data_IF_370272571614
#
_entry.id   IF_370272571614
#
_cell.length_a   1.000
_cell.length_b   1.000
_cell.length_c   1.000
_cell.angle_alpha   90.00
_cell.angle_beta   90.00
_cell.angle_gamma   90.00
#
_symmetry.space_group_name_H-M   'P 1'
#
loop_
_entity.id
_entity.type
_entity.pdbx_description
1 polymer ?
#
# COMPACT_ATOMS: atom_id res chain seq x y z
N UNK A 1 -50.41 -22.88 18.28
CA UNK A 1 -49.98 -21.30 17.82
C UNK A 1 -49.59 -21.74 16.46
N UNK A 2 -50.03 -21.07 15.48
CA UNK A 2 -49.74 -21.50 13.86
C UNK A 2 -48.59 -19.97 13.53
N UNK A 3 -47.63 -19.95 12.61
CA UNK A 3 -46.73 -18.90 12.65
C UNK A 3 -46.91 -19.37 10.85
N UNK A 4 -47.60 -18.54 9.80
CA UNK A 4 -46.93 -18.99 8.65
C UNK A 4 -46.33 -17.45 8.11
N UNK A 5 -45.27 -18.28 7.30
CA UNK A 5 -44.46 -17.87 6.75
C UNK A 5 -45.34 -17.56 4.76
N UNK A 6 -45.57 -16.37 4.56
CA UNK A 6 -45.10 -16.15 3.27
C UNK A 6 -44.32 -15.85 2.71
N UNK A 7 -43.90 -16.65 1.28
CA UNK A 7 -43.19 -16.69 0.59
C UNK A 7 -43.48 -15.51 -0.50
N UNK A 8 -42.55 -15.01 -1.13
CA UNK A 8 -42.58 -13.64 -1.84
C UNK A 8 -41.76 -14.55 -3.07
N UNK A 9 -42.42 -14.60 -4.18
CA UNK A 9 -41.90 -15.07 -5.58
C UNK A 9 -40.81 -14.15 -6.24
N UNK A 10 -39.78 -14.82 -6.75
CA UNK A 10 -38.48 -14.30 -7.72
C UNK A 10 -38.81 -14.12 -9.07
N UNK A 11 -39.29 -13.01 -9.96
CA UNK A 11 -39.34 -13.14 -10.74
C UNK A 11 -37.95 -12.91 -11.45
N UNK A 12 -38.09 -13.77 -12.83
CA UNK A 12 -36.77 -14.02 -13.82
C UNK A 12 -36.61 -12.95 -15.26
N UNK A 13 -35.38 -11.75 -15.80
CA UNK A 13 -35.58 -11.53 -16.93
C UNK A 13 -34.76 -12.63 -17.68
N UNK A 14 -35.20 -12.35 -19.02
CA UNK A 14 -33.91 -13.19 -19.43
C UNK A 14 -33.09 -12.42 -20.48
N UNK A 15 -31.97 -12.99 -20.52
CA UNK A 15 -31.04 -13.05 -21.66
C UNK A 15 -31.34 -11.87 -22.86
N UNK A 16 -30.47 -11.18 -23.89
CA UNK A 16 -30.42 -11.30 -25.03
C UNK A 16 -28.74 -10.90 -24.79
N UNK A 17 -27.66 -11.84 -25.62
CA UNK A 17 -26.72 -11.47 -26.08
C UNK A 17 -26.66 -10.99 -27.82
N UNK A 18 -25.74 -9.72 -27.66
CA UNK A 18 -25.15 -9.36 -29.28
C UNK A 18 -23.26 -9.05 -29.20
N UNK A 19 -22.96 -10.02 -29.52
CA UNK A 19 -21.35 -9.83 -30.28
C UNK A 19 -21.82 -9.27 -32.00
N UNK A 20 -20.87 -8.23 -32.01
CA UNK A 20 -20.85 -8.10 -33.85
C UNK A 20 -19.38 -7.75 -33.66
N UNK A 21 -18.42 -8.27 -34.28
CA UNK A 21 -17.16 -8.00 -35.25
C UNK A 21 -17.17 -7.41 -36.57
N UNK A 22 -16.20 -6.48 -36.71
CA UNK A 22 -15.12 -5.80 -38.03
C UNK A 22 -15.78 -6.17 -39.13
N UNK A 23 -14.91 -5.25 -40.22
CA UNK A 23 -14.93 -4.66 -41.76
C UNK A 23 -15.43 -3.85 -41.70
N UNK A 24 -14.95 -2.62 -42.73
CA UNK A 24 -13.54 -2.34 -43.36
C UNK A 24 -13.81 -1.10 -44.16
N UNK A 25 -12.64 -0.23 -44.33
CA UNK A 25 -12.47 0.58 -45.52
C UNK A 25 -12.94 1.57 -46.24
N UNK A 26 -12.03 2.69 -46.33
CA UNK A 26 -12.13 4.05 -47.45
C UNK A 26 -13.43 5.04 -47.37
N UNK A 27 -12.91 6.23 -47.69
CA UNK A 27 -11.81 5.91 -48.94
C UNK A 27 -11.03 8.21 -48.05
N UNK A 28 -9.79 8.28 -47.95
CA UNK A 28 -9.29 8.76 -49.40
C UNK A 28 -9.38 10.81 -49.21
N UNK A 29 -8.91 11.42 -49.07
CA UNK A 29 -8.37 12.84 -49.49
C UNK A 29 -7.60 13.77 -49.12
N UNK A 30 -6.63 14.25 -50.25
CA UNK A 30 -5.12 14.67 -49.23
C UNK A 30 -5.12 15.78 -48.65
N UNK A 31 -3.50 16.34 -48.17
CA UNK A 31 -2.82 16.97 -47.50
C UNK A 31 -3.35 18.66 -47.78
N UNK A 32 -3.30 19.24 -46.46
CA UNK A 32 -1.94 20.06 -46.92
C UNK A 32 -0.92 20.00 -45.86
N UNK A 33 0.47 20.43 -46.34
CA UNK A 33 1.42 20.35 -45.09
C UNK A 33 1.70 21.30 -44.41
N UNK A 34 1.40 21.45 -43.22
CA UNK A 34 1.96 22.57 -41.74
C UNK A 34 2.87 22.25 -41.79
N UNK A 35 3.63 23.13 -42.50
CA UNK A 35 5.49 23.20 -41.79
C UNK A 35 5.54 23.43 -40.10
N UNK A 36 6.30 22.20 -39.26
CA UNK A 36 6.51 22.65 -38.08
C UNK A 36 7.65 23.17 -37.71
N UNK A 37 7.43 24.38 -36.78
CA UNK A 37 8.79 24.73 -36.89
C UNK A 37 9.45 24.47 -35.42
N UNK A 38 10.90 23.98 -35.69
CA UNK A 38 11.60 23.78 -34.73
C UNK A 38 11.64 22.81 -33.70
N UNK A 39 12.52 21.44 -34.25
CA UNK A 39 12.86 20.72 -32.88
C UNK A 39 13.44 21.86 -32.19
N UNK A 40 12.90 21.62 -31.00
CA UNK A 40 13.87 22.04 -29.57
C UNK A 40 14.38 20.50 -29.19
N UNK A 41 16.02 20.91 -29.51
CA UNK A 41 17.03 20.09 -28.90
C UNK A 41 16.37 20.09 -27.57
N UNK A 42 16.24 19.58 -26.75
CA UNK A 42 16.57 19.26 -25.13
C UNK A 42 17.34 18.61 -25.30
N UNK A 43 18.99 19.63 -24.73
CA UNK A 43 19.85 19.64 -24.38
C UNK A 43 19.78 18.67 -23.18
N UNK A 44 20.28 17.44 -23.09
CA UNK A 44 20.53 16.27 -21.88
C UNK A 44 21.91 17.08 -21.38
N UNK A 45 21.38 17.72 -20.53
CA UNK A 45 22.74 17.99 -19.44
C UNK A 45 22.72 16.93 -18.95
N UNK A 46 24.22 16.47 -19.05
CA UNK A 46 24.35 14.80 -17.48
C UNK A 46 24.45 16.12 -16.82
N UNK A 47 23.16 15.55 -15.95
CA UNK A 47 23.53 15.87 -14.26
C UNK A 47 24.83 15.75 -13.82
N UNK A 48 25.62 17.12 -13.39
CA UNK A 48 26.85 16.81 -12.77
C UNK A 48 26.22 16.61 -11.44
N UNK A 49 26.54 15.25 -11.00
CA UNK A 49 26.16 14.68 -9.28
C UNK A 49 27.12 15.19 -8.67
N UNK A 50 27.44 16.33 -8.20
CA UNK A 50 28.41 16.90 -7.17
C UNK A 50 28.94 15.59 -6.35
N UNK A 51 30.36 15.50 -6.73
CA UNK A 51 31.19 14.09 -5.96
C UNK A 51 30.97 14.40 -4.31
N UNK A 52 30.32 15.94 -3.75
CA UNK A 52 30.82 16.06 -2.35
C UNK A 52 29.09 15.47 -1.93
N UNK A 53 28.27 15.23 -2.23
CA UNK A 53 26.99 15.13 -2.06
C UNK A 53 26.93 13.63 -1.65
N UNK A 54 26.85 13.60 -0.22
CA UNK A 54 26.37 11.73 0.20
C UNK A 54 25.35 11.42 -0.34
N UNK A 55 26.02 10.48 -1.34
CA UNK A 55 24.42 9.57 -2.00
C UNK A 55 23.51 8.55 -1.20
N UNK A 56 22.28 9.17 -1.25
CA UNK A 56 21.12 8.98 -0.21
C UNK A 56 21.12 7.40 -0.46
N UNK A 57 21.29 6.44 0.94
CA UNK A 57 20.99 5.15 1.00
C UNK A 57 19.54 4.95 -0.35
N UNK A 58 19.39 4.09 -0.69
CA UNK A 58 18.18 3.49 -1.40
C UNK A 58 17.64 2.57 -0.58
N UNK A 59 16.21 3.46 -0.84
CA UNK A 59 15.19 3.08 -0.18
C UNK A 59 14.69 1.87 0.00
N UNK A 60 14.99 1.06 -0.46
CA UNK A 60 14.93 -0.88 -0.45
C UNK A 60 15.99 -1.59 0.46
N UNK A 61 16.61 -0.18 1.26
CA UNK A 61 17.33 -1.02 2.09
C UNK A 61 16.87 -1.20 3.44
N UNK A 62 17.20 -1.86 4.56
CA UNK A 62 16.96 -2.39 5.93
C UNK A 62 17.81 -0.78 6.23
N UNK A 63 16.37 -0.05 7.16
CA UNK A 63 16.80 1.07 7.74
C UNK A 63 17.38 0.39 8.79
N UNK A 64 18.73 1.59 9.65
CA UNK A 64 19.14 1.28 11.13
C UNK A 64 18.52 1.71 11.50
N UNK A 65 18.69 1.05 12.86
CA UNK A 65 17.51 1.25 14.20
C UNK A 65 17.38 2.12 14.65
N UNK A 66 18.42 3.27 14.48
CA UNK A 66 18.23 5.03 14.91
C UNK A 66 17.46 5.63 13.79
N UNK A 67 17.50 5.38 12.36
CA UNK A 67 16.82 6.04 11.42
C UNK A 67 15.53 5.45 11.51
N UNK A 68 15.33 3.98 11.96
CA UNK A 68 14.01 3.60 12.34
C UNK A 68 13.03 4.32 13.23
N UNK A 69 13.88 4.20 14.41
CA UNK A 69 13.31 4.80 15.20
C UNK A 69 13.21 6.35 15.17
N UNK A 70 13.61 7.40 14.82
CA UNK A 70 13.22 9.06 14.63
C UNK A 70 12.26 8.74 13.25
N UNK A 71 11.80 7.37 12.41
CA UNK A 71 11.22 7.90 11.58
C UNK A 71 9.71 6.73 11.68
N UNK A 72 9.66 6.03 12.51
CA UNK A 72 8.78 5.16 13.30
C UNK A 72 7.92 5.73 14.15
N UNK A 73 8.89 6.57 15.20
CA UNK A 73 7.75 7.24 16.21
C UNK A 73 6.84 7.98 15.89
N UNK A 74 6.50 8.93 15.43
CA UNK A 74 5.37 10.05 14.50
C UNK A 74 4.44 8.89 14.31
N UNK A 75 4.80 7.94 13.08
CA UNK A 75 3.91 6.66 13.03
C UNK A 75 3.30 5.78 14.04
N UNK A 76 4.06 5.69 14.99
CA UNK A 76 3.32 4.98 15.92
C UNK A 76 2.34 5.92 17.20
N UNK A 77 2.68 7.11 17.40
CA UNK A 77 1.63 8.01 17.80
C UNK A 77 0.40 7.81 17.02
N UNK A 78 0.84 7.78 15.52
CA UNK A 78 -0.75 7.69 14.41
C UNK A 78 -1.28 6.37 14.77
N UNK A 79 -0.74 5.07 15.46
CA UNK A 79 -1.66 4.05 15.69
C UNK A 79 -0.43 2.88 14.86
N UNK A 80 0.02 3.09 14.14
CA UNK A 80 0.90 2.32 13.26
C UNK A 80 1.89 1.14 14.26
N UNK A 81 1.72 -0.23 13.97
CA UNK A 81 2.55 -1.28 14.82
C UNK A 81 3.60 -1.75 13.96
N UNK A 82 4.44 -2.23 14.72
CA UNK A 82 5.50 -3.19 14.13
C UNK A 82 5.46 -4.69 14.37
N UNK A 83 4.71 -5.26 13.72
CA UNK A 83 4.60 -6.92 13.78
C UNK A 83 5.34 -8.24 13.32
N UNK A 84 5.25 -9.39 13.54
CA UNK A 84 6.14 -10.57 12.74
C UNK A 84 5.32 -10.26 11.83
N UNK A 85 5.56 -11.16 10.89
CA UNK A 85 5.40 -11.40 9.68
C UNK A 85 4.40 -13.17 10.14
N UNK A 86 3.17 -13.55 9.38
CA UNK A 86 2.41 -14.27 9.77
C UNK A 86 3.15 -15.87 9.58
N UNK A 87 3.24 -16.99 10.25
CA UNK A 87 3.92 -17.76 9.98
C UNK A 87 4.91 -18.19 10.61
N UNK A 88 5.99 -16.75 10.82
CA UNK A 88 6.85 -16.95 11.48
C UNK A 88 7.48 -16.03 12.74
N UNK A 89 6.56 -17.44 13.80
CA UNK A 89 6.79 -17.17 15.23
C UNK A 89 8.27 -17.53 15.16
N UNK A 90 9.12 -16.25 15.82
CA UNK A 90 10.35 -17.18 16.01
C UNK A 90 10.34 -17.97 17.43
N UNK A 91 10.83 -19.05 17.53
CA UNK A 91 10.72 -19.81 18.29
C UNK A 91 11.77 -19.64 19.78
N UNK A 92 12.27 -18.44 19.57
CA UNK A 92 13.39 -17.81 20.74
C UNK A 92 12.52 -16.76 21.13
N UNK A 93 11.42 -17.05 21.78
CA UNK A 93 11.74 -15.40 22.77
C UNK A 93 12.46 -15.81 24.29
N UNK A 94 14.22 -15.35 23.60
CA UNK A 94 15.13 -15.01 24.63
C UNK A 94 15.08 -13.23 24.03
N UNK A 95 15.06 -12.77 25.10
CA UNK A 95 14.91 -11.26 25.65
C UNK A 95 16.19 -10.94 24.54
N UNK A 96 16.55 -10.91 23.28
CA UNK A 96 17.93 -9.61 23.05
C UNK A 96 16.83 -8.89 22.67
N UNK A 97 17.73 -7.66 23.17
CA UNK A 97 17.58 -6.05 22.87
C UNK A 97 17.02 -5.96 21.19
N UNK A 98 16.00 -6.13 20.63
CA UNK A 98 15.83 -6.31 19.11
C UNK A 98 15.52 -5.33 18.61
N UNK A 99 15.50 -3.73 18.78
CA UNK A 99 15.54 -3.17 18.10
C UNK A 99 16.14 -3.20 16.87
N UNK A 100 16.70 -4.33 16.73
CA UNK A 100 17.79 -4.52 15.74
C UNK A 100 17.57 -5.13 14.77
N UNK A 101 16.80 -6.04 14.21
CA UNK A 101 15.93 -6.87 13.38
C UNK A 101 14.72 -6.66 12.86
N UNK A 102 14.77 -5.70 11.11
CA UNK A 102 13.70 -5.36 10.84
C UNK A 102 13.18 -6.19 10.20
N UNK A 103 14.03 -7.27 9.83
CA UNK A 103 13.62 -8.78 8.84
C UNK A 103 12.86 -9.28 9.53
N UNK A 104 11.50 -9.87 8.67
CA UNK A 104 10.86 -11.15 8.81
C UNK A 104 9.66 -9.85 10.02
N UNK A 105 9.94 -8.39 10.17
CA UNK A 105 8.89 -7.44 10.40
C UNK A 105 7.87 -6.88 9.33
N UNK A 106 7.03 -6.53 9.22
CA UNK A 106 5.71 -5.46 8.80
C UNK A 106 5.20 -4.45 9.71
N UNK A 107 5.19 -3.36 8.94
CA UNK A 107 4.18 -2.16 9.78
C UNK A 107 2.39 -2.43 9.42
N UNK A 108 1.88 -2.73 10.21
CA UNK A 108 0.01 -2.46 10.45
C UNK A 108 -0.54 -1.50 11.03
N UNK A 109 -1.40 -0.79 10.52
CA UNK A 109 -2.23 0.22 10.55
C UNK A 109 -3.88 -0.05 10.11
N UNK A 110 -4.96 -0.31 11.38
CA UNK A 110 -5.99 -0.13 11.30
C UNK A 110 -6.88 1.25 11.23
N UNK A 111 -7.58 1.55 9.96
CA UNK A 111 -8.43 2.48 10.21
C UNK A 111 -9.74 2.55 10.44
N UNK A 112 -10.86 3.09 11.40
CA UNK A 112 -11.79 2.54 11.38
C UNK A 112 -12.95 3.72 10.85
N UNK A 113 -13.94 3.17 10.36
CA UNK A 113 -14.84 3.79 9.36
C UNK A 113 -16.72 3.71 10.65
N UNK A 114 -17.54 5.08 10.33
CA UNK A 114 -18.53 4.66 11.00
C UNK A 114 -19.31 3.49 10.32
N UNK A 115 -20.69 2.90 10.68
CA UNK A 115 -21.40 1.83 9.85
C UNK A 115 -22.18 2.75 8.85
N UNK A 116 -22.70 1.95 8.28
CA UNK A 116 -24.39 2.49 7.28
C UNK A 116 -23.15 3.33 6.07
N UNK A 117 -24.14 3.66 5.23
CA UNK A 117 -23.63 4.34 3.87
C UNK A 117 -22.79 5.32 3.59
N UNK A 118 -22.53 6.06 4.90
CA UNK A 118 -21.59 7.35 4.53
C UNK A 118 -20.45 6.81 5.30
N UNK A 119 -20.13 5.51 6.20
CA UNK A 119 -19.18 4.85 6.88
C UNK A 119 -18.40 4.32 5.62
N UNK A 120 -19.55 3.91 5.03
CA UNK A 120 -18.70 2.60 3.88
C UNK A 120 -18.24 3.65 2.38
N UNK A 121 -18.75 5.10 2.14
CA UNK A 121 -18.48 5.78 1.14
C UNK A 121 -17.43 6.69 1.78
N UNK A 122 -16.90 7.08 2.68
CA UNK A 122 -16.29 7.89 3.41
C UNK A 122 -14.40 6.19 3.51
N UNK A 123 -15.13 5.01 3.69
CA UNK A 123 -14.04 4.24 3.73
C UNK A 123 -13.75 3.65 2.05
N UNK A 124 -14.54 4.03 0.94
CA UNK A 124 -13.82 3.98 -0.25
C UNK A 124 -13.65 5.05 -0.77
N UNK A 125 -13.84 6.08 -0.08
CA UNK A 125 -12.98 7.61 -0.65
C UNK A 125 -11.36 7.28 -0.37
N UNK A 126 -11.20 7.26 1.34
CA UNK A 126 -10.25 6.86 1.36
C UNK A 126 -9.24 6.10 0.30
N UNK A 127 -9.94 4.64 0.74
CA UNK A 127 -9.49 3.59 -0.21
C UNK A 127 -9.00 4.05 -1.18
N UNK A 128 -9.57 4.91 -2.05
CA UNK A 128 -9.30 5.47 -3.12
C UNK A 128 -8.02 6.26 -3.75
N UNK A 129 -7.94 7.43 -2.99
CA UNK A 129 -7.13 8.36 -2.58
C UNK A 129 -5.13 7.31 -2.12
N UNK A 130 -5.76 6.41 -0.86
CA UNK A 130 -4.05 5.36 -0.52
C UNK A 130 -3.58 4.56 -1.90
N UNK A 131 -4.62 3.82 -2.95
CA UNK A 131 -4.37 3.28 -3.93
C UNK A 131 -3.39 4.13 -5.13
N UNK A 132 -4.04 5.34 -4.98
CA UNK A 132 -2.84 6.34 -5.90
C UNK A 132 -1.71 6.75 -5.37
N UNK A 133 -1.79 6.59 -3.85
CA UNK A 133 -0.34 6.44 -3.44
C UNK A 133 1.02 5.31 -3.39
N UNK A 134 0.05 3.98 -3.34
CA UNK A 134 0.73 2.84 -3.58
C UNK A 134 0.97 2.45 -4.64
N UNK A 135 0.40 2.99 -6.22
CA UNK A 135 0.61 3.13 -7.40
C UNK A 135 2.13 4.17 -7.66
N UNK A 136 1.99 5.67 -7.05
CA UNK A 136 2.98 6.60 -6.98
C UNK A 136 4.23 5.88 -6.56
N UNK A 137 4.48 5.13 -5.78
CA UNK A 137 5.50 4.82 -4.88
C UNK A 137 6.35 3.12 -5.40
N UNK A 138 5.13 2.70 -6.36
CA UNK A 138 5.63 1.04 -6.60
C UNK A 138 5.83 0.51 -5.17
N UNK A 139 5.42 0.83 -4.68
CA UNK A 139 4.81 -0.29 -3.68
C UNK A 139 3.97 -0.83 -2.90
N UNK A 140 3.73 -2.24 -2.83
CA UNK A 140 2.20 -2.81 -3.01
C UNK A 140 1.97 -2.97 -1.32
N UNK A 141 1.28 -2.58 -0.53
CA UNK A 141 0.64 -3.32 0.57
C UNK A 141 -0.27 -4.16 0.65
N UNK A 142 -0.54 -4.76 1.57
CA UNK A 142 -1.79 -5.46 1.81
C UNK A 142 -3.04 -4.80 2.53
N UNK A 143 -3.80 -5.01 1.57
CA UNK A 143 -5.05 -3.94 2.40
C UNK A 143 -6.06 -5.40 2.85
N UNK A 144 -6.76 -5.18 4.00
CA UNK A 144 -7.72 -5.66 3.84
C UNK A 144 -9.02 -5.00 4.63
N UNK A 145 -10.15 -5.27 3.97
CA UNK A 145 -11.51 -4.23 4.27
C UNK A 145 -12.81 -5.28 4.29
N UNK A 146 -13.24 -5.20 5.80
CA UNK A 146 -14.16 -5.87 6.40
C UNK A 146 -14.96 -5.03 6.98
N UNK A 147 -16.25 -5.46 7.44
CA UNK A 147 -17.24 -5.13 8.74
C UNK A 147 -16.53 -5.44 9.89
N UNK A 148 -16.66 -4.47 11.00
CA UNK A 148 -15.85 -4.70 12.41
C UNK A 148 -16.31 -6.01 12.84
N UNK A 149 -17.44 -6.40 12.43
CA UNK A 149 -17.49 -7.27 13.40
C UNK A 149 -17.27 -8.89 12.93
N UNK A 150 -16.50 -8.26 11.94
CA UNK A 150 -16.00 -9.76 10.63
C UNK A 150 -14.41 -9.82 10.86
N UNK A 151 -14.38 -8.92 11.06
CA UNK A 151 -12.70 -8.23 11.61
C UNK A 151 -11.98 -8.88 12.39
N UNK A 152 -10.64 -9.40 12.20
CA UNK A 152 -9.87 -10.19 13.67
C UNK A 152 -8.52 -9.59 13.06
N UNK A 153 -8.06 -9.25 14.28
CA UNK A 153 -6.79 -8.74 14.48
C UNK A 153 -5.35 -9.56 14.09
N UNK A 154 -4.80 -8.92 13.02
CA UNK A 154 -3.36 -9.31 12.61
C UNK A 154 -2.20 -8.77 13.84
N UNK A 155 -2.54 -8.19 13.88
CA UNK A 155 -1.49 -7.56 15.13
C UNK A 155 -2.26 -7.53 16.70
N UNK A 156 -1.09 -6.61 17.46
CA UNK A 156 -1.60 -6.24 18.78
C UNK A 156 -2.31 -4.69 18.57
N UNK A 157 -3.76 -4.85 18.07
CA UNK A 157 -4.34 -3.95 17.32
C UNK A 157 -6.32 -3.95 18.03
N UNK A 158 -6.37 -2.69 18.71
CA UNK A 158 -7.71 -2.86 18.99
C UNK A 158 -8.20 -1.69 18.57
N UNK A 159 -10.23 -2.12 18.18
CA UNK A 159 -10.88 -1.23 17.55
C UNK A 159 -11.84 -0.22 18.38
N UNK A 160 -11.93 0.61 18.28
CA UNK A 160 -13.33 1.22 18.84
C UNK A 160 -14.56 0.52 18.86
N UNK A 161 -15.49 0.70 19.94
CA UNK A 161 -16.93 -0.13 20.08
C UNK A 161 -17.61 0.24 18.94
N UNK A 162 -17.43 1.98 18.46
CA UNK A 162 -18.22 2.35 17.26
C UNK A 162 -18.00 2.24 16.01
N UNK A 163 -16.55 1.18 15.91
CA UNK A 163 -16.11 1.06 14.46
C UNK A 163 -17.45 0.31 13.40
N UNK A 164 -17.56 0.36 12.40
CA UNK A 164 -18.66 0.05 11.29
C UNK A 164 -17.85 -0.90 10.47
N UNK A 165 -17.00 -0.10 9.43
CA UNK A 165 -16.32 -0.87 9.15
C UNK A 165 -14.72 -0.17 9.27
N UNK A 166 -13.65 -1.29 8.67
CA UNK A 166 -12.01 -1.57 9.02
C UNK A 166 -11.53 -1.83 7.84
N UNK A 167 -10.39 -0.57 7.42
CA UNK A 167 -9.42 -0.96 6.78
C UNK A 167 -7.81 -1.44 7.26
N UNK A 168 -7.47 -2.30 7.36
CA UNK A 168 -6.46 -2.70 8.05
C UNK A 168 -5.05 -2.55 6.49
N UNK A 169 -3.94 -2.19 6.43
CA UNK A 169 -3.28 -1.64 6.11
C UNK A 169 -2.01 -2.37 6.56
N UNK A 170 -1.30 -3.68 5.79
CA UNK A 170 0.31 -3.73 6.28
C UNK A 170 1.32 -3.67 4.86
N UNK A 171 1.99 -3.85 5.53
CA UNK A 171 3.01 -2.94 4.75
C UNK A 171 5.01 -4.09 4.62
N UNK A 172 5.27 -4.61 3.79
CA UNK A 172 6.61 -4.63 4.50
C UNK A 172 7.32 -5.11 2.93
N UNK A 173 9.43 -4.92 2.84
CA UNK A 173 9.67 -5.16 1.62
C UNK A 173 9.92 -6.78 1.41
N UNK A 174 9.25 -7.18 0.55
CA UNK A 174 9.91 -8.29 0.20
C UNK A 174 11.19 -8.92 -0.03
N UNK A 175 11.92 -8.55 -0.84
CA UNK A 175 13.65 -8.52 -0.56
C UNK A 175 14.45 -7.09 -0.84
N UNK A 176 14.54 -7.09 0.68
CA UNK A 176 15.40 -5.80 0.80
C UNK A 176 16.63 -5.57 0.43
N UNK A 177 17.36 -4.63 0.72
CA UNK A 177 18.71 -4.68 0.13
C UNK A 177 19.08 -4.46 1.65
N UNK A 178 20.66 -5.77 1.74
CA UNK A 178 21.00 -5.23 3.13
C UNK A 178 21.58 -4.03 3.51
N UNK A 179 21.74 -3.18 5.05
CA UNK A 179 22.54 -2.52 5.29
C UNK A 179 24.12 -2.42 4.53
N UNK A 180 24.16 -0.84 4.51
CA UNK A 180 25.60 -0.39 3.98
C UNK A 180 26.68 -0.75 4.84
N UNK A 181 27.85 -1.48 4.13
CA UNK A 181 28.73 -2.24 5.12
C UNK A 181 28.38 -3.61 5.53
N UNK A 182 27.36 -4.21 5.10
CA UNK A 182 27.41 -5.45 5.02
C UNK A 182 28.06 -6.16 3.93
N UNK A 183 29.06 -7.42 4.84
CA UNK A 183 30.18 -8.46 3.52
C UNK A 183 29.07 -8.80 2.71
N UNK A 184 29.26 -8.93 1.57
CA UNK A 184 28.74 -9.90 0.35
C UNK A 184 28.46 -10.61 0.43
N UNK A 185 28.81 -11.54 1.54
CA UNK A 185 28.60 -13.26 1.67
C UNK A 185 27.24 -13.33 2.98
N UNK A 186 27.17 -12.66 3.57
CA UNK A 186 25.90 -12.20 4.59
C UNK A 186 24.57 -12.99 4.44
N UNK A 187 24.78 -14.10 3.55
CA UNK A 187 23.37 -14.50 3.61
C UNK A 187 22.12 -14.16 2.30
N UNK A 188 20.74 -15.02 2.27
CA UNK A 188 19.71 -14.34 1.63
C UNK A 188 19.44 -13.20 2.57
N UNK A 189 18.72 -12.20 1.77
CA UNK A 189 18.11 -10.78 2.71
C UNK A 189 16.52 -11.70 3.21
N UNK A 190 15.71 -11.61 4.22
CA UNK A 190 14.81 -12.05 4.57
C UNK A 190 14.02 -10.68 3.96
N UNK A 191 12.39 -10.57 4.11
CA UNK A 191 11.60 -9.54 4.05
C UNK A 191 11.47 -8.65 5.05
N UNK A 192 11.22 -7.62 5.00
CA UNK A 192 11.46 -6.81 6.57
C UNK A 192 11.03 -5.52 6.19
N UNK A 193 11.07 -4.76 6.85
CA UNK A 193 10.44 -3.11 6.61
C UNK A 193 12.39 -1.83 6.39
N UNK A 194 11.58 -0.92 5.63
CA UNK A 194 12.85 -0.47 4.90
C UNK A 194 11.84 0.59 4.75
N UNK A 195 12.82 1.88 4.12
CA UNK A 195 11.94 3.43 3.77
C UNK A 195 11.26 3.22 3.31
N UNK A 196 10.68 2.44 2.06
CA UNK A 196 10.05 2.34 0.98
C UNK A 196 8.31 2.13 2.52
N UNK A 197 8.67 1.34 3.05
CA UNK A 197 7.58 0.59 4.04
C UNK A 197 7.26 2.02 4.48
N UNK A 198 8.30 2.96 5.66
CA UNK A 198 7.96 4.58 6.49
C UNK A 198 7.02 5.19 5.91
N UNK A 199 7.99 5.18 4.25
CA UNK A 199 7.63 6.81 3.38
C UNK A 199 5.90 6.10 3.19
N UNK A 200 5.54 5.00 2.87
CA UNK A 200 4.57 5.14 2.57
C UNK A 200 3.54 4.90 3.82
N UNK A 201 3.76 4.64 4.65
CA UNK A 201 3.22 5.11 6.02
C UNK A 201 2.61 6.20 6.50
N UNK A 202 4.02 7.00 5.73
CA UNK A 202 3.65 8.50 6.25
C UNK A 202 2.86 9.24 5.02
N UNK A 203 2.66 8.92 3.55
CA UNK A 203 1.74 9.24 3.14
C UNK A 203 0.57 8.74 3.45
N UNK A 204 -0.04 7.53 4.05
CA UNK A 204 -1.42 7.18 3.93
C UNK A 204 -1.78 7.93 5.48
N UNK A 205 -0.92 8.28 5.97
CA UNK A 205 -1.25 9.61 7.40
C UNK A 205 -1.82 10.50 7.31
N UNK A 206 -0.86 11.16 6.03
CA UNK A 206 -1.01 12.50 5.55
C UNK A 206 -2.62 12.22 4.50
N UNK A 207 -2.73 11.17 3.90
CA UNK A 207 -4.35 11.19 3.01
C UNK A 207 -5.49 10.83 4.15
N UNK A 208 -4.93 9.87 5.36
CA UNK A 208 -6.09 10.14 6.30
C UNK A 208 -6.29 11.34 6.95
N UNK A 209 -5.31 11.89 7.79
CA UNK A 209 -5.67 12.76 8.22
C UNK A 209 -6.46 14.45 7.08
N UNK A 210 -6.47 14.64 6.10
CA UNK A 210 -7.58 15.23 4.83
C UNK A 210 -8.40 14.99 5.11
N UNK A 211 -8.75 13.13 5.07
CA UNK A 211 -9.99 13.09 4.75
C UNK A 211 -11.55 13.14 6.19
#
# INVERSE_FOLDING_TARGET
MSWRVTRVQSTVLPSSAQKLDLWALRTGHSSPVVESPARRYLSNTPEMTDPRRPKRPSPYRLVTPTSFLSSFAPLHVSGWRLASLPGKTSATDSISESTGDLQDRRLVRVYEFASGKEGWRALMGFSSRIMQEIESQDHHPVLNISPASAWTPSADLSLSAEAGYVLELSTHTHTPLPPIGTPKDAGRMRPGVTQKDLNLAQKVEEVYKEA
#
